data_IF_683446600442
#
_entry.id   IF_683446600442
#
_cell.length_a   1.000
_cell.length_b   1.000
_cell.length_c   1.000
_cell.angle_alpha   90.00
_cell.angle_beta   90.00
_cell.angle_gamma   90.00
#
_symmetry.space_group_name_H-M   'P 1'
#
loop_
_entity.id
_entity.type
_entity.pdbx_description
1 polymer ?
#
# COMPACT_ATOMS: atom_id res chain seq x y z
N UNK A 1 32.41 -25.62 -55.63
CA UNK A 1 32.08 -24.97 -53.66
C UNK A 1 30.41 -25.58 -53.59
N UNK A 2 30.45 -27.38 -52.83
CA UNK A 2 30.92 -27.41 -51.81
C UNK A 2 30.76 -26.77 -50.55
N UNK A 3 29.57 -26.40 -49.58
CA UNK A 3 30.21 -27.03 -48.64
C UNK A 3 28.67 -27.21 -47.53
N UNK A 4 28.42 -28.53 -47.14
CA UNK A 4 27.38 -29.42 -46.12
C UNK A 4 28.16 -28.79 -44.77
N UNK A 5 27.28 -28.64 -43.77
CA UNK A 5 27.69 -28.87 -42.86
C UNK A 5 26.41 -29.04 -41.90
N UNK A 6 26.05 -30.56 -41.20
CA UNK A 6 25.39 -30.79 -40.25
C UNK A 6 25.36 -29.94 -38.63
N UNK A 7 24.71 -29.95 -38.08
CA UNK A 7 24.66 -31.00 -36.81
C UNK A 7 23.66 -30.91 -36.10
N UNK A 8 22.97 -32.67 -36.07
CA UNK A 8 21.89 -33.20 -35.24
C UNK A 8 22.75 -33.39 -33.60
N UNK A 9 21.76 -33.83 -32.93
CA UNK A 9 21.52 -34.30 -31.14
C UNK A 9 20.53 -33.95 -30.36
N UNK A 10 19.57 -34.43 -30.55
CA UNK A 10 19.21 -35.93 -29.30
C UNK A 10 19.88 -35.25 -28.15
N UNK A 11 19.26 -35.37 -27.05
CA UNK A 11 18.94 -35.48 -25.75
C UNK A 11 17.97 -35.51 -24.69
N UNK A 12 17.38 -36.51 -24.94
CA UNK A 12 17.14 -37.63 -23.78
C UNK A 12 16.20 -37.28 -22.53
N UNK A 13 14.90 -37.94 -23.12
CA UNK A 13 13.99 -37.96 -22.19
C UNK A 13 14.25 -38.50 -20.72
N UNK A 14 13.97 -37.53 -19.92
CA UNK A 14 13.46 -38.28 -18.03
C UNK A 14 12.10 -38.14 -18.34
N UNK A 15 11.57 -39.56 -17.86
CA UNK A 15 10.30 -39.53 -17.70
C UNK A 15 9.77 -39.76 -15.88
N UNK A 16 8.80 -39.31 -15.38
CA UNK A 16 9.08 -39.48 -13.96
C UNK A 16 7.27 -39.34 -13.65
N UNK A 17 6.26 -40.54 -13.32
CA UNK A 17 5.51 -40.48 -13.15
C UNK A 17 5.17 -40.49 -11.81
N UNK A 18 4.68 -39.92 -11.05
CA UNK A 18 4.12 -40.33 -9.21
C UNK A 18 3.39 -38.96 -8.82
N UNK A 19 1.81 -39.04 -8.64
CA UNK A 19 0.94 -39.74 -7.83
C UNK A 19 0.36 -38.48 -6.80
N UNK A 20 -0.98 -39.00 -7.05
CA UNK A 20 -1.96 -37.88 -6.34
C UNK A 20 -1.57 -38.02 -4.84
N UNK A 21 -1.77 -36.60 -4.70
CA UNK A 21 -1.73 -35.97 -2.76
C UNK A 21 -2.84 -35.04 -2.97
N UNK A 22 -3.62 -35.32 -2.47
CA UNK A 22 -5.39 -34.48 -2.15
C UNK A 22 -4.38 -34.09 -0.54
N UNK A 23 -3.98 -32.74 -0.39
CA UNK A 23 -3.89 -32.19 0.68
C UNK A 23 -3.25 -30.80 0.84
N UNK A 24 -4.81 -30.57 1.31
CA UNK A 24 -4.89 -28.82 1.86
C UNK A 24 -3.53 -28.02 2.29
N UNK A 25 -3.40 -26.83 1.64
CA UNK A 25 -2.69 -25.78 2.71
C UNK A 25 -1.47 -25.41 2.09
N UNK A 26 -1.22 -24.12 1.44
CA UNK A 26 -0.27 -23.43 1.03
C UNK A 26 0.09 -22.94 -0.54
N UNK A 27 -0.60 -21.83 -0.60
CA UNK A 27 -0.24 -21.26 -1.23
C UNK A 27 0.69 -20.20 -0.97
N UNK A 28 2.19 -20.70 -1.62
CA UNK A 28 2.77 -20.14 -1.55
C UNK A 28 3.53 -19.08 -2.67
N UNK A 29 3.05 -17.93 -2.56
CA UNK A 29 3.53 -16.67 -3.17
C UNK A 29 4.85 -16.66 -4.10
N UNK A 30 4.86 -17.62 -4.94
CA UNK A 30 6.12 -17.23 -5.93
C UNK A 30 5.69 -16.03 -6.21
N UNK A 31 7.23 -15.35 -5.80
CA UNK A 31 7.10 -14.04 -6.30
C UNK A 31 8.09 -14.45 -7.33
N UNK A 32 8.06 -13.98 -8.28
CA UNK A 32 8.85 -14.03 -9.73
C UNK A 32 10.48 -13.21 -8.95
N UNK A 33 11.39 -13.93 -8.71
CA UNK A 33 12.25 -13.30 -8.93
C UNK A 33 12.96 -12.32 -9.73
N UNK A 34 12.15 -11.47 -10.56
CA UNK A 34 12.54 -10.76 -11.40
C UNK A 34 13.01 -9.46 -10.86
N UNK A 35 14.59 -9.11 -10.24
CA UNK A 35 15.03 -8.15 -10.13
C UNK A 35 13.79 -7.04 -9.43
N UNK A 36 13.38 -7.23 -8.83
CA UNK A 36 12.72 -6.24 -7.45
C UNK A 36 13.77 -5.49 -7.17
N UNK A 37 14.06 -3.66 -8.22
CA UNK A 37 15.45 -2.92 -8.17
C UNK A 37 14.69 -2.27 -6.44
N UNK A 38 15.25 -2.02 -5.52
CA UNK A 38 15.41 -1.26 -4.33
C UNK A 38 15.66 -0.36 -4.18
N UNK A 39 14.87 0.93 -4.90
CA UNK A 39 14.57 1.69 -4.91
C UNK A 39 15.32 2.20 -3.64
N UNK A 40 16.09 3.51 -3.70
CA UNK A 40 16.69 4.69 -2.70
C UNK A 40 15.57 5.33 -1.58
N UNK A 41 15.65 4.94 -0.11
CA UNK A 41 14.59 5.43 0.41
C UNK A 41 14.83 6.90 0.28
N UNK A 42 13.35 7.33 -0.12
CA UNK A 42 13.18 8.75 0.03
C UNK A 42 12.80 9.09 1.28
N UNK A 43 13.32 10.31 1.23
CA UNK A 43 12.86 11.46 2.72
C UNK A 43 10.90 11.27 2.97
N UNK A 44 10.50 10.69 3.51
CA UNK A 44 9.27 10.46 3.61
C UNK A 44 8.88 11.99 4.64
N UNK A 45 7.43 11.93 4.36
CA UNK A 45 6.72 13.36 4.92
C UNK A 45 4.95 12.64 4.98
N UNK A 46 4.84 12.60 6.07
CA UNK A 46 3.41 11.81 6.38
C UNK A 46 2.51 13.25 6.88
N UNK A 47 1.13 13.48 6.14
CA UNK A 47 0.45 14.21 6.40
C UNK A 47 -0.90 13.22 7.09
N UNK A 48 -1.43 14.31 8.21
CA UNK A 48 -2.33 13.95 8.79
C UNK A 48 -3.51 15.38 8.73
N UNK A 49 -4.83 14.89 9.00
CA UNK A 49 -5.67 16.34 9.07
C UNK A 49 -6.76 15.51 10.50
N UNK A 50 -6.66 14.38 11.05
CA UNK A 50 -7.71 14.40 11.90
C UNK A 50 -6.91 13.82 13.27
N UNK A 51 -6.89 14.40 14.38
CA UNK A 51 -6.57 13.70 15.88
C UNK A 51 -6.63 12.05 15.89
N UNK A 52 -7.40 11.17 15.85
CA UNK A 52 -8.34 10.01 16.02
C UNK A 52 -7.35 9.57 14.58
N UNK A 53 -7.37 9.73 13.60
CA UNK A 53 -6.62 9.09 12.53
C UNK A 53 -5.52 8.87 12.61
N UNK A 54 -4.79 10.35 13.07
CA UNK A 54 -3.16 10.47 13.52
C UNK A 54 -2.53 9.10 14.57
N UNK A 55 -2.91 9.05 15.50
CA UNK A 55 -2.80 7.92 16.43
C UNK A 55 -2.32 6.57 15.51
N UNK A 56 -3.80 6.21 15.01
CA UNK A 56 -3.19 4.30 14.78
C UNK A 56 -2.37 4.46 13.25
N UNK A 57 -3.04 5.33 12.51
CA UNK A 57 -1.93 5.44 10.86
C UNK A 57 -0.36 5.74 11.37
N UNK A 58 -0.14 6.03 12.12
CA UNK A 58 1.38 6.54 12.39
C UNK A 58 1.94 5.78 13.69
N UNK A 59 1.07 5.06 14.15
CA UNK A 59 1.34 3.81 15.03
C UNK A 59 1.71 2.57 14.10
N UNK A 60 1.22 2.54 12.83
CA UNK A 60 1.92 1.78 11.69
C UNK A 60 2.74 2.42 11.05
N UNK A 61 2.90 3.55 10.65
CA UNK A 61 4.37 4.61 10.35
C UNK A 61 5.21 4.10 10.56
N UNK A 62 5.42 4.26 12.50
CA UNK A 62 6.36 3.87 12.93
C UNK A 62 6.81 2.76 13.34
N UNK A 63 6.31 1.83 12.90
CA UNK A 63 6.44 0.52 13.14
C UNK A 63 6.93 -0.32 11.51
N UNK A 64 7.05 0.66 10.53
CA UNK A 64 7.62 0.16 9.52
C UNK A 64 9.08 0.54 9.57
N UNK A 65 10.06 -0.25 8.90
CA UNK A 65 11.31 0.09 8.87
C UNK A 65 11.93 0.87 8.59
N UNK A 66 11.01 1.93 7.68
CA UNK A 66 11.64 2.95 6.85
C UNK A 66 10.58 3.94 8.08
N UNK A 67 9.93 3.94 8.34
CA UNK A 67 9.10 4.81 9.62
C UNK A 67 10.06 5.65 10.65
N UNK A 68 11.32 5.59 11.04
CA UNK A 68 11.85 6.24 11.92
C UNK A 68 12.55 7.33 10.88
N UNK A 69 12.61 7.07 9.33
CA UNK A 69 12.85 8.18 9.05
C UNK A 69 12.02 9.60 8.20
N UNK A 70 10.59 9.24 8.93
CA UNK A 70 9.15 10.01 8.29
C UNK A 70 9.11 11.00 9.27
N UNK A 71 8.92 12.30 8.83
CA UNK A 71 8.58 13.26 9.33
C UNK A 71 6.91 13.44 9.30
N UNK A 72 6.68 13.78 10.45
CA UNK A 72 4.85 14.11 10.70
C UNK A 72 4.57 15.61 10.45
N UNK A 73 3.76 16.12 9.56
CA UNK A 73 3.20 17.56 9.67
C UNK A 73 1.90 17.06 9.58
N UNK A 74 1.23 17.99 10.18
CA UNK A 74 -0.64 18.03 10.60
C UNK A 74 -1.10 19.24 9.63
N UNK A 75 -2.10 18.82 8.62
CA UNK A 75 -2.53 19.66 7.51
C UNK A 75 -3.96 20.30 8.26
N UNK A 76 -4.25 21.42 8.13
CA UNK A 76 -5.30 22.22 9.00
C UNK A 76 -5.93 23.59 7.70
N UNK A 77 -5.29 22.82 6.90
CA UNK A 77 -5.52 23.82 5.34
C UNK A 77 -5.63 25.47 5.41
N UNK A 78 -4.41 25.55 6.69
CA UNK A 78 -3.87 27.06 6.43
C UNK A 78 -3.76 27.43 5.40
N UNK A 79 -3.15 28.86 4.89
CA UNK A 79 -2.68 29.52 3.42
C UNK A 79 -1.08 29.09 3.95
N UNK A 80 -0.63 28.81 5.02
CA UNK A 80 0.77 28.42 4.98
C UNK A 80 1.29 27.28 4.69
N UNK A 81 0.19 26.03 5.42
CA UNK A 81 0.59 24.59 5.08
C UNK A 81 0.21 24.85 3.17
N UNK A 82 -0.54 25.53 2.42
CA UNK A 82 -1.13 25.07 0.96
C UNK A 82 0.26 25.84 0.72
N UNK A 83 0.80 27.33 1.00
CA UNK A 83 1.99 27.75 -0.16
C UNK A 83 3.54 26.77 0.76
N UNK A 84 3.84 26.16 1.89
CA UNK A 84 4.71 25.88 2.32
C UNK A 84 4.53 24.38 1.81
N UNK A 85 3.44 23.71 1.41
CA UNK A 85 3.29 22.36 0.63
C UNK A 85 3.62 22.51 -0.75
N UNK A 86 3.76 23.55 -1.36
CA UNK A 86 3.23 23.99 -2.92
C UNK A 86 5.13 24.21 -2.88
N UNK A 87 5.54 24.78 -2.03
CA UNK A 87 6.94 25.12 -2.38
C UNK A 87 8.12 23.97 -2.06
N UNK A 88 7.44 22.96 -1.19
CA UNK A 88 7.81 21.76 -1.19
C UNK A 88 8.05 21.01 -2.30
N UNK A 89 6.75 21.17 -2.90
CA UNK A 89 6.72 20.11 -4.02
C UNK A 89 7.25 20.79 -5.22
N UNK A 90 7.75 22.04 -5.71
CA UNK A 90 8.11 22.42 -6.21
C UNK A 90 9.67 22.69 -6.09
N UNK A 91 9.95 22.42 -4.48
CA UNK A 91 11.69 22.13 -4.95
C UNK A 91 12.76 20.94 -5.58
N UNK A 92 12.12 20.44 -6.37
CA UNK A 92 13.29 19.50 -7.51
C UNK A 92 13.60 18.38 -6.30
N UNK A 93 13.69 18.46 -4.90
CA UNK A 93 14.20 17.57 -4.07
C UNK A 93 13.69 16.29 -3.80
N UNK A 94 14.21 15.23 -4.46
CA UNK A 94 13.53 13.62 -4.27
C UNK A 94 12.70 13.71 -3.12
N UNK A 95 11.29 13.34 -3.25
CA UNK A 95 10.40 12.99 -1.52
C UNK A 95 9.56 11.99 -1.48
N UNK A 96 9.27 11.19 -0.75
CA UNK A 96 7.81 11.09 -0.60
C UNK A 96 6.80 11.11 0.28
N UNK A 97 5.72 12.11 0.02
CA UNK A 97 4.22 12.41 0.43
C UNK A 97 3.66 11.06 0.97
N UNK A 98 3.42 10.78 2.25
CA UNK A 98 2.26 9.68 2.39
C UNK A 98 1.01 9.99 3.41
N UNK A 99 -0.11 9.96 3.12
CA UNK A 99 -1.00 10.57 4.38
C UNK A 99 -2.06 9.51 4.58
N UNK A 100 -2.92 10.37 5.49
CA UNK A 100 -4.21 9.54 5.99
C UNK A 100 -5.59 10.73 6.42
N UNK A 101 -5.84 11.44 5.63
CA UNK A 101 -6.57 12.48 5.93
C UNK A 101 -8.25 12.67 5.58
N UNK A 102 -9.09 13.41 5.74
CA UNK A 102 -10.44 13.75 5.68
C UNK A 102 -10.61 14.30 3.70
N UNK A 103 -11.64 14.16 3.48
CA UNK A 103 -11.92 14.13 2.36
C UNK A 103 -11.32 15.48 1.19
N UNK A 104 -11.73 16.52 1.80
CA UNK A 104 -10.94 17.84 1.52
C UNK A 104 -10.16 17.91 2.00
N UNK A 105 -9.12 18.04 2.42
CA UNK A 105 -7.84 17.89 2.55
C UNK A 105 -6.78 17.06 1.54
N UNK A 106 -7.75 16.06 1.54
CA UNK A 106 -7.41 15.15 0.45
C UNK A 106 -7.29 15.85 -0.98
N UNK A 107 -8.65 16.46 -1.02
CA UNK A 107 -8.68 17.02 -2.83
C UNK A 107 -7.66 18.24 -3.06
N UNK A 108 -7.72 18.97 -2.11
CA UNK A 108 -6.40 20.06 -2.16
C UNK A 108 -5.01 19.15 -2.32
N UNK A 109 -4.71 18.63 -1.41
CA UNK A 109 -3.25 17.92 -1.33
C UNK A 109 -3.02 17.43 -2.95
N UNK A 110 -3.57 16.50 -3.43
CA UNK A 110 -3.88 15.71 -4.71
C UNK A 110 -3.94 16.71 -6.13
N UNK A 111 -4.70 17.45 -5.64
CA UNK A 111 -4.51 19.12 -7.16
C UNK A 111 -3.32 19.24 -7.02
N UNK A 112 -2.91 20.16 -6.15
CA UNK A 112 -1.15 20.63 -5.58
C UNK A 112 -0.73 19.44 -6.07
N UNK A 113 -0.24 18.34 -5.60
CA UNK A 113 0.84 18.02 -6.32
C UNK A 113 0.81 17.24 -7.18
N UNK A 114 -0.60 17.36 -7.97
CA UNK A 114 -1.32 17.07 -9.86
C UNK A 114 -0.19 18.43 -10.38
N UNK A 115 -0.35 19.16 -10.03
CA UNK A 115 -0.76 20.82 -10.56
C UNK A 115 1.26 21.14 -10.63
N UNK A 116 1.89 20.44 -9.65
CA UNK A 116 3.26 20.43 -9.41
C UNK A 116 4.28 19.26 -10.65
N UNK A 117 3.19 18.71 -11.13
CA UNK A 117 3.93 17.69 -11.77
C UNK A 117 4.25 16.35 -10.76
N UNK A 118 3.92 16.39 -9.34
CA UNK A 118 4.02 15.36 -8.79
C UNK A 118 3.10 13.71 -9.31
N UNK A 119 4.00 12.61 -9.07
CA UNK A 119 3.40 11.44 -9.23
C UNK A 119 2.60 10.82 -7.98
N UNK A 120 1.00 10.52 -8.52
CA UNK A 120 0.13 9.50 -7.07
C UNK A 120 0.39 8.55 -7.48
N UNK A 121 1.34 7.69 -6.89
CA UNK A 121 1.69 6.36 -6.53
C UNK A 121 0.10 5.26 -6.14
N UNK A 122 -0.11 6.04 -5.04
CA UNK A 122 -1.52 5.33 -3.83
C UNK A 122 -2.32 6.51 -4.04
N UNK A 123 -3.91 6.04 -4.22
CA UNK A 123 -4.62 7.46 -3.61
C UNK A 123 -5.80 5.79 -3.46
N UNK A 124 -6.29 6.01 -1.72
CA UNK A 124 -7.24 5.03 -1.33
C UNK A 124 -7.92 5.74 -0.44
N UNK A 125 -9.49 5.31 -0.76
CA UNK A 125 -10.35 6.03 -0.02
C UNK A 125 -11.15 4.84 0.88
N UNK A 126 -11.51 5.48 1.83
CA UNK A 126 -11.91 4.33 2.92
C UNK A 126 -12.95 5.18 4.08
N UNK A 127 -13.59 3.98 3.81
CA UNK A 127 -15.29 4.24 5.09
C UNK A 127 -14.83 3.49 5.92
N UNK A 128 -14.92 4.01 7.09
CA UNK A 128 -15.01 2.88 8.12
C UNK A 128 -16.11 3.11 9.23
N UNK A 129 -17.09 1.76 9.31
CA UNK A 129 -17.73 2.03 10.51
C UNK A 129 -17.27 1.45 12.30
N UNK A 130 -17.89 1.00 12.73
CA UNK A 130 -17.88 0.14 13.69
C UNK A 130 -17.78 -1.09 13.85
N UNK A 131 -17.93 -1.65 12.67
CA UNK A 131 -18.25 -3.53 12.33
C UNK A 131 -17.50 -3.63 11.14
N UNK A 132 -17.36 -2.77 10.13
CA UNK A 132 -16.76 -2.86 8.85
C UNK A 132 -15.74 -1.55 8.36
N UNK A 133 -15.16 -2.08 7.62
CA UNK A 133 -14.35 -1.08 6.72
C UNK A 133 -14.54 -1.50 5.17
N UNK A 134 -14.43 0.05 4.65
CA UNK A 134 -14.80 -0.48 3.25
C UNK A 134 -13.67 0.31 2.25
N UNK A 135 -12.93 -0.16 1.21
CA UNK A 135 -11.73 0.61 0.82
C UNK A 135 -11.73 0.38 -0.63
N UNK A 136 -11.38 1.50 -1.36
CA UNK A 136 -11.38 1.53 -2.96
C UNK A 136 -9.64 1.93 -3.41
N UNK A 137 -9.58 1.57 -4.02
CA UNK A 137 -8.00 1.79 -3.86
C UNK A 137 -7.41 1.70 -5.54
N UNK A 138 -6.92 3.18 -6.05
CA UNK A 138 -6.04 3.64 -7.34
C UNK A 138 -4.65 3.21 -6.79
N UNK A 139 -3.65 2.17 -8.08
CA UNK A 139 -2.35 2.14 -7.36
C UNK A 139 -1.83 2.45 -8.87
N UNK A 140 -0.52 2.73 -8.57
CA UNK A 140 0.77 2.42 -9.82
C UNK A 140 1.48 1.74 -9.86
N UNK A 141 2.15 1.15 -11.16
CA UNK A 141 2.93 -0.38 -10.34
C UNK A 141 3.84 0.05 -9.67
N UNK A 142 4.29 1.23 -9.05
CA UNK A 142 5.42 1.23 -7.69
C UNK A 142 4.69 1.08 -6.76
N UNK A 143 3.33 0.85 -6.81
CA UNK A 143 2.40 0.63 -5.10
C UNK A 143 1.80 -0.81 -5.40
N UNK A 144 2.81 -1.72 -6.56
CA UNK A 144 2.30 -2.74 -7.06
C UNK A 144 2.51 -3.75 -5.32
N UNK A 145 1.69 -4.88 -5.11
CA UNK A 145 2.02 -5.80 -4.00
C UNK A 145 0.99 -5.13 -2.54
N UNK A 146 0.84 -3.91 -2.63
CA UNK A 146 0.67 -3.13 -1.51
C UNK A 146 -0.86 -3.60 -1.20
N UNK A 147 -2.30 -3.67 -2.05
CA UNK A 147 -3.26 -3.68 -1.79
C UNK A 147 -3.61 -5.39 -1.24
N UNK A 148 -2.85 -6.33 -2.12
CA UNK A 148 -3.10 -7.61 -1.43
C UNK A 148 -2.24 -7.59 -0.13
N UNK A 149 -1.33 -6.83 0.11
CA UNK A 149 -0.82 -7.03 1.61
C UNK A 149 -2.04 -6.29 2.44
N UNK A 150 -2.40 -5.35 2.04
CA UNK A 150 -3.52 -4.37 2.85
C UNK A 150 -4.57 -5.74 3.04
N UNK A 151 -5.08 -6.14 1.76
CA UNK A 151 -6.57 -7.08 2.27
C UNK A 151 -6.03 -8.05 2.81
N UNK A 152 -4.87 -8.88 3.15
CA UNK A 152 -4.32 -10.17 4.04
C UNK A 152 -4.27 -9.69 5.04
N UNK A 153 -3.74 -8.48 5.77
CA UNK A 153 -3.88 -7.97 7.05
C UNK A 153 -5.15 -7.79 7.77
N UNK A 154 -6.06 -6.60 6.89
CA UNK A 154 -7.61 -6.98 6.90
C UNK A 154 -8.18 -8.40 7.63
N UNK A 155 -7.88 -9.03 6.57
CA UNK A 155 -8.76 -10.69 6.57
C UNK A 155 -7.89 -11.08 8.10
N UNK A 156 -6.65 -11.19 8.09
CA UNK A 156 -6.04 -11.47 10.01
C UNK A 156 -6.90 -10.67 10.78
N UNK A 157 -6.87 -9.54 10.56
CA UNK A 157 -7.87 -8.59 11.79
C UNK A 157 -9.22 -9.48 12.45
N UNK A 158 -9.84 -9.90 11.46
CA UNK A 158 -10.99 -10.37 11.80
C UNK A 158 -12.31 -9.42 11.65
N UNK A 159 -12.12 -8.23 11.38
CA UNK A 159 -13.35 -7.25 11.15
C UNK A 159 -13.58 -7.53 10.05
N UNK A 160 -14.74 -7.14 9.50
CA UNK A 160 -15.55 -6.78 8.46
C UNK A 160 -15.23 -5.77 7.20
N UNK A 161 -14.73 -6.50 6.53
CA UNK A 161 -13.99 -5.41 5.09
C UNK A 161 -14.69 -5.56 3.85
N UNK A 162 -14.53 -4.60 2.52
CA UNK A 162 -14.32 -5.06 1.51
C UNK A 162 -13.34 -3.64 0.87
N UNK A 163 -12.32 -4.55 0.38
CA UNK A 163 -11.64 -3.49 -0.70
C UNK A 163 -11.57 -4.19 -2.16
N UNK A 164 -11.51 -2.66 -2.85
CA UNK A 164 -11.28 -2.85 -4.21
C UNK A 164 -10.04 -2.22 -4.63
N UNK A 165 -8.96 -2.41 -5.95
CA UNK A 165 -8.24 -2.24 -6.40
C UNK A 165 -8.28 -2.02 -7.95
N UNK A 166 -7.89 -0.73 -7.95
CA UNK A 166 -7.87 -0.64 -9.54
C UNK A 166 -6.54 -0.12 -9.89
N UNK A 167 -5.59 -0.64 -11.55
CA UNK A 167 -4.51 -0.23 -11.16
C UNK A 167 -4.40 0.41 -12.91
N UNK A 168 -3.93 1.64 -12.03
CA UNK A 168 -3.65 2.85 -13.04
C UNK A 168 -3.31 2.41 -14.59
N UNK A 169 -1.98 1.43 -14.78
CA UNK A 169 -1.05 1.32 -15.53
C UNK A 169 -1.08 -0.39 -15.88
N UNK A 170 -0.89 -0.97 -16.31
CA UNK A 170 -1.09 -2.69 -16.67
C UNK A 170 -2.44 -3.90 -16.92
N UNK A 171 -2.05 -4.57 -17.62
CA UNK A 171 -3.63 -5.48 -18.15
C UNK A 171 -3.71 -6.85 -16.87
N UNK A 172 -3.15 -6.24 -15.95
CA UNK A 172 -3.83 -7.33 -14.65
C UNK A 172 -5.18 -7.01 -14.03
N UNK A 173 -5.95 -7.73 -13.79
CA UNK A 173 -7.43 -7.79 -13.32
C UNK A 173 -7.48 -6.86 -11.40
N UNK A 174 -8.78 -6.01 -11.93
CA UNK A 174 -8.85 -5.42 -10.71
C UNK A 174 -8.54 -6.34 -9.62
N UNK A 175 -8.31 -6.16 -8.01
CA UNK A 175 -7.92 -6.83 -6.64
C UNK A 175 -9.97 -6.36 -6.22
N UNK A 176 -10.52 -7.55 -6.40
CA UNK A 176 -11.49 -7.55 -5.11
C UNK A 176 -11.45 -8.48 -3.89
N UNK A 177 -11.53 -8.41 -2.80
CA UNK A 177 -11.56 -9.38 -1.82
C UNK A 177 -12.45 -8.46 -0.73
N UNK A 178 -12.98 -9.12 0.36
CA UNK A 178 -14.04 -8.94 1.38
C UNK A 178 -14.28 -10.03 2.25
N UNK A 179 -14.24 -10.10 3.26
CA UNK A 179 -14.48 -11.05 4.56
C UNK A 179 -16.09 -10.34 5.49
N UNK A 180 -16.70 -11.29 5.50
CA UNK A 180 -17.47 -11.08 7.15
C UNK A 180 -17.13 -10.89 8.33
N UNK A 181 -17.16 -10.17 9.48
CA UNK A 181 -17.07 -9.94 10.38
C UNK A 181 -16.43 -11.39 11.35
N UNK A 182 -15.80 -11.84 11.87
CA UNK A 182 -15.87 -13.34 12.59
C UNK A 182 -15.45 -12.26 13.93
N UNK A 183 -14.66 -11.23 14.63
CA UNK A 183 -15.15 -10.83 15.67
C UNK A 183 -14.58 -8.88 15.31
N UNK A 184 -15.18 -7.97 16.62
CA UNK A 184 -15.28 -6.23 16.00
C UNK A 184 -13.81 -5.93 16.58
N UNK A 185 -12.90 -6.99 17.34
CA UNK A 185 -11.84 -6.46 17.78
C UNK A 185 -10.56 -5.99 16.54
N UNK A 186 -10.72 -4.79 17.74
CA UNK A 186 -9.56 -4.08 15.94
C UNK A 186 -9.77 -3.75 15.30
N UNK A 187 -10.88 -2.65 15.04
CA UNK A 187 -11.43 -2.61 13.64
C UNK A 187 -10.97 -0.82 13.55
N UNK A 188 -9.84 -0.29 14.22
CA UNK A 188 -8.89 0.54 13.79
C UNK A 188 -7.65 -0.13 13.05
N UNK A 189 -7.42 -1.25 13.22
CA UNK A 189 -6.17 -2.11 12.32
C UNK A 189 -5.98 -2.12 11.64
N UNK A 190 -6.97 -1.11 10.21
CA UNK A 190 -6.95 -1.08 9.00
C UNK A 190 -5.80 0.20 8.63
N UNK A 191 -5.97 0.96 9.94
CA UNK A 191 -5.59 2.27 9.47
C UNK A 191 -3.86 2.22 10.13
N UNK A 192 -3.66 1.41 10.66
CA UNK A 192 -2.23 1.37 11.51
C UNK A 192 -1.57 0.50 10.25
N UNK A 193 -2.30 -0.73 9.18
CA UNK A 193 -1.69 -1.79 8.45
C UNK A 193 -1.32 -0.81 6.87
N UNK A 194 -2.55 0.34 7.15
CA UNK A 194 -2.07 1.16 6.24
C UNK A 194 -0.99 2.10 6.34
N UNK A 195 -0.58 2.50 7.07
CA UNK A 195 0.25 3.37 7.99
C UNK A 195 1.61 2.92 6.98
N UNK A 196 1.70 1.17 7.80
CA UNK A 196 2.32 0.77 7.66
C UNK A 196 3.10 0.03 5.60
N UNK A 197 1.93 -0.43 5.02
CA UNK A 197 2.10 -0.30 3.82
C UNK A 197 2.89 0.99 3.53
N UNK A 198 1.90 2.12 3.45
CA UNK A 198 2.43 3.32 2.69
C UNK A 198 4.36 3.61 3.28
N UNK A 199 4.54 3.55 4.45
CA UNK A 199 5.59 3.85 5.05
C UNK A 199 6.59 2.70 4.53
N UNK A 200 6.50 1.07 3.97
CA UNK A 200 6.73 0.07 3.56
C UNK A 200 7.12 0.31 2.02
N UNK A 201 6.45 1.05 1.41
CA UNK A 201 7.10 1.40 -0.27
C UNK A 201 7.59 1.01 -0.93
N UNK A 202 8.12 0.59 -2.05
CA UNK A 202 9.46 0.35 -2.15
C UNK A 202 10.36 0.24 -1.86
N UNK A 203 10.06 -0.67 -0.60
CA UNK A 203 10.89 -1.56 0.09
C UNK A 203 10.64 -3.06 0.11
N UNK A 204 11.63 -3.53 0.15
CA UNK A 204 11.69 -5.48 0.05
C UNK A 204 11.42 -5.76 1.22
N UNK A 205 10.35 -4.94 2.39
CA UNK A 205 9.83 -5.74 3.64
C UNK A 205 8.58 -6.35 3.89
N UNK A 206 8.58 -8.02 3.84
CA UNK A 206 7.80 -8.51 3.52
C UNK A 206 7.42 -8.42 5.05
N UNK A 207 6.92 -7.70 5.85
CA UNK A 207 6.82 -7.67 7.11
C UNK A 207 5.19 -7.14 7.09
N UNK A 208 4.63 -7.64 8.29
CA UNK A 208 3.21 -7.04 8.95
C UNK A 208 3.28 -6.17 9.48
N UNK A 209 2.40 -5.16 9.40
CA UNK A 209 2.15 -4.10 10.55
C UNK A 209 2.01 -4.91 12.07
N UNK A 210 2.26 -4.23 13.10
CA UNK A 210 1.91 -4.77 14.42
C UNK A 210 0.50 -4.73 14.30
N UNK A 211 -0.11 -5.66 15.22
CA UNK A 211 -1.48 -5.83 16.16
C UNK A 211 -1.23 -4.25 17.17
N UNK A 212 -2.27 -3.21 16.95
CA UNK A 212 -2.31 -1.93 17.92
C UNK A 212 -3.12 -2.66 18.91
N UNK A 213 -2.88 -1.98 20.25
CA UNK A 213 -3.80 -1.92 21.39
C UNK A 213 -5.53 -1.52 20.98
N UNK A 214 -6.19 -2.39 21.76
CA UNK A 214 -7.88 -1.53 21.54
C UNK A 214 -7.76 -0.34 22.20
N UNK A 215 -8.78 0.32 21.70
CA UNK A 215 -9.19 2.20 21.62
C UNK A 215 -10.50 1.32 22.35
N UNK A 216 -10.74 2.98 23.35
CA UNK A 216 -12.13 2.86 23.62
C UNK A 216 -13.18 3.33 22.13
N UNK A 217 -12.91 4.08 21.23
CA UNK A 217 -13.37 4.16 19.87
C UNK A 217 -12.88 4.33 19.21
N UNK A 218 -13.72 3.33 18.31
CA UNK A 218 -13.40 3.25 16.95
C UNK A 218 -13.43 4.15 15.95
N UNK A 219 -12.46 4.38 15.05
CA UNK A 219 -11.96 5.12 14.23
C UNK A 219 -13.33 5.05 13.01
N UNK A 220 -14.04 6.15 12.73
CA UNK A 220 -15.13 5.69 11.90
C UNK A 220 -15.33 7.21 11.09
N UNK A 221 -16.09 7.21 9.99
CA UNK A 221 -16.11 7.95 9.06
C UNK A 221 -15.35 8.24 7.46
N UNK A 222 -15.46 9.14 6.77
CA UNK A 222 -14.53 8.72 5.28
C UNK A 222 -12.90 9.67 5.43
N UNK A 223 -12.29 8.78 5.22
CA UNK A 223 -10.76 9.19 5.06
C UNK A 223 -10.08 8.66 3.78
N UNK A 224 -9.28 9.91 2.98
CA UNK A 224 -8.66 9.14 2.00
C UNK A 224 -6.42 8.74 2.33
N UNK A 225 -6.50 8.22 1.66
CA UNK A 225 -5.10 8.29 1.87
C UNK A 225 -4.22 7.96 0.37
N UNK A 226 -3.00 8.44 0.35
CA UNK A 226 -2.20 9.05 -0.90
C UNK A 226 -0.96 8.31 -0.58
N UNK A 227 -0.31 8.26 -1.68
CA UNK A 227 1.34 7.94 -2.18
C UNK A 227 2.03 9.03 -3.35
N UNK A 228 2.37 9.94 -2.50
CA UNK A 228 3.01 10.70 -4.07
C UNK A 228 4.25 10.89 -4.22
N UNK A 229 4.52 11.06 -5.06
CA UNK A 229 6.50 10.45 -5.27
C UNK A 229 6.28 12.32 -6.15
N UNK A 230 7.52 13.23 -5.26
CA UNK A 230 7.43 14.72 -6.02
C UNK A 230 9.26 15.04 -6.35
#
# INVERSE_FOLDING_TARGET
MNVERRTVLKGLALSSLAGIAMGSSGLGMAHSVLGARTQPALPTLALVSHKMAESVFLQGVNASPAGKQVKVQRTDLSLDFILGFEKRLRSGQPQRIIGLVDDASAALIVDLARSAGARVQWLGQHRATPLASQHRLLSAEAASGCAPQLGLSLNACGTGFSLTEQRMHGLQAPLQVSAAARNSVGSDQWAATLGYTLAALGTTSAGQAPLIARRPSPLTGNFVSFSIEA
#
